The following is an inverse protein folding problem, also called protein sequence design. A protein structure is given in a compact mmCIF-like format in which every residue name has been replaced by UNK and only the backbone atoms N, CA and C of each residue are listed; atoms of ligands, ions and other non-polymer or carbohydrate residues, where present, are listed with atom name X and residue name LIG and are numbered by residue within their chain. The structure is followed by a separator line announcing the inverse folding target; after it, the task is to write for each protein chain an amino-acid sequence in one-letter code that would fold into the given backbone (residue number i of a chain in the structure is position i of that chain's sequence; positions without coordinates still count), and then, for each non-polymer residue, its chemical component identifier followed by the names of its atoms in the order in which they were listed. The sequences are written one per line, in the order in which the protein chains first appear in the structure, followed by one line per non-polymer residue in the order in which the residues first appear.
data_IF_051078729912
#
_entry.id   IF_051078729912
#
_cell.length_a   1.000
_cell.length_b   1.000
_cell.length_c   1.000
_cell.angle_alpha   90.00
_cell.angle_beta   90.00
_cell.angle_gamma   90.00
#
_symmetry.space_group_name_H-M   'P 1'
#
loop_
_entity.id
_entity.type
_entity.pdbx_description
1 polymer ?
#
# COMPACT_ATOMS: atom_id res chain seq x y z
N UNK A 1 -19.81 1.43 -9.88
CA UNK A 1 -19.31 2.04 -10.89
C UNK A 1 -18.52 1.22 -11.64
N UNK A 2 -18.39 0.19 -11.44
CA UNK A 2 -17.46 -0.82 -12.47
C UNK A 2 -18.82 -1.10 -13.93
N UNK A 3 -19.45 -0.68 -13.32
CA UNK A 3 -20.64 -1.19 -14.88
C UNK A 3 -20.93 0.22 -15.61
N UNK A 4 -20.65 1.38 -14.89
CA UNK A 4 -20.64 2.42 -15.60
C UNK A 4 -19.30 2.39 -16.66
N UNK A 5 -18.30 2.60 -15.94
CA UNK A 5 -16.83 1.96 -16.50
C UNK A 5 -17.00 1.23 -17.89
N UNK A 6 -17.83 -0.53 -17.67
CA UNK A 6 -17.92 -1.08 -18.63
C UNK A 6 -18.95 -0.42 -19.64
N UNK A 7 -19.61 0.23 -18.98
CA UNK A 7 -20.89 1.27 -20.10
C UNK A 7 -20.03 2.39 -20.68
N UNK A 8 -19.07 2.08 -20.58
CA UNK A 8 -17.90 3.59 -21.16
C UNK A 8 -18.95 4.95 -20.84
N UNK A 9 -19.24 5.04 -19.32
CA UNK A 9 -19.58 6.69 -19.29
C UNK A 9 -19.10 6.96 -18.25
N UNK A 10 -18.02 6.45 -18.19
CA UNK A 10 -16.73 7.19 -17.05
C UNK A 10 -15.38 6.58 -17.84
N UNK A 11 -14.34 7.12 -18.02
CA UNK A 11 -13.34 6.50 -18.69
C UNK A 11 -12.36 5.83 -17.98
N UNK A 12 -11.98 6.26 -16.40
CA UNK A 12 -11.07 5.62 -15.75
C UNK A 12 -11.89 5.16 -14.02
N UNK A 13 -11.71 4.70 -13.30
CA UNK A 13 -12.10 5.28 -11.85
C UNK A 13 -10.44 4.51 -10.80
N UNK A 14 -9.89 5.29 -10.23
CA UNK A 14 -9.34 5.01 -9.06
C UNK A 14 -9.79 3.98 -8.11
N UNK A 15 -8.75 3.63 -7.81
CA UNK A 15 -9.00 1.91 -7.28
C UNK A 15 -7.77 1.83 -6.32
N UNK A 16 -7.84 1.31 -4.73
CA UNK A 16 -6.56 0.95 -4.17
C UNK A 16 -6.27 -0.34 -4.93
N UNK A 17 -4.65 -0.53 -4.94
CA UNK A 17 -4.45 -1.63 -5.57
C UNK A 17 -4.18 -2.78 -4.56
N UNK A 18 -4.58 -2.71 -3.23
CA UNK A 18 -5.19 -3.92 -2.57
C UNK A 18 -6.58 -4.42 -3.10
N UNK A 19 -7.64 -3.89 -4.10
CA UNK A 19 -8.66 -4.23 -3.93
C UNK A 19 -8.77 -4.78 -5.62
N UNK A 20 -7.62 -5.02 -6.22
CA UNK A 20 -8.04 -5.20 -7.89
C UNK A 20 -8.18 -6.24 -7.80
N UNK A 21 -7.12 -7.38 -7.15
CA UNK A 21 -7.51 -8.87 -7.39
C UNK A 21 -9.03 -9.33 -6.80
N UNK A 22 -9.62 -8.79 -5.92
CA UNK A 22 -10.76 -8.91 -5.23
C UNK A 22 -11.57 -8.95 -6.26
N UNK A 23 -12.29 -7.58 -7.19
CA UNK A 23 -12.72 -6.77 -7.75
C UNK A 23 -12.81 -7.36 -9.02
N UNK A 24 -11.39 -8.12 -9.71
CA UNK A 24 -11.43 -8.83 -10.66
C UNK A 24 -11.79 -10.64 -10.43
N UNK A 25 -11.69 -10.79 -9.48
CA UNK A 25 -12.21 -12.42 -9.35
C UNK A 25 -13.38 -12.47 -8.39
N UNK A 26 -13.82 -11.47 -8.41
CA UNK A 26 -15.77 -11.42 -7.86
C UNK A 26 -16.76 -10.91 -8.86
N UNK A 27 -16.28 -10.67 -9.61
CA UNK A 27 -17.03 -10.05 -11.61
C UNK A 27 -15.80 -10.54 -12.68
N UNK A 28 -16.02 -11.79 -12.93
CA UNK A 28 -15.06 -12.52 -14.01
C UNK A 28 -15.78 -11.57 -15.34
N UNK A 29 -17.17 -11.42 -15.06
CA UNK A 29 -17.49 -10.88 -16.94
C UNK A 29 -17.46 -9.10 -16.85
N UNK A 30 -16.78 -8.74 -15.95
CA UNK A 30 -15.84 -7.44 -15.83
C UNK A 30 -14.41 -7.22 -16.26
N UNK A 31 -14.00 -8.82 -15.44
CA UNK A 31 -12.15 -8.99 -16.15
C UNK A 31 -12.19 -9.06 -17.48
N UNK A 32 -13.24 -9.76 -18.04
CA UNK A 32 -12.94 -9.68 -19.85
C UNK A 32 -13.37 -8.07 -20.51
N UNK A 33 -13.74 -6.85 -20.14
CA UNK A 33 -14.21 -5.82 -20.64
C UNK A 33 -12.99 -4.76 -19.81
N UNK A 34 -12.92 -4.59 -18.39
CA UNK A 34 -11.68 -3.46 -17.68
C UNK A 34 -10.08 -4.43 -17.62
N UNK A 35 -9.76 -3.53 -17.14
CA UNK A 35 -8.21 -3.84 -17.35
C UNK A 35 -7.66 -2.61 -16.40
N UNK A 36 -6.35 -3.26 -15.18
CA UNK A 36 -5.82 -2.49 -14.39
C UNK A 36 -4.92 -1.33 -15.83
N UNK A 37 -5.06 0.16 -15.46
CA UNK A 37 -4.67 0.89 -16.34
C UNK A 37 -3.27 1.05 -16.49
N UNK A 38 -2.23 0.72 -17.39
CA UNK A 38 -0.16 0.37 -16.98
C UNK A 38 -0.29 1.59 -16.91
N UNK A 39 1.15 2.00 -16.46
CA UNK A 39 2.18 3.10 -16.66
C UNK A 39 1.34 4.29 -15.94
N UNK A 40 0.18 4.06 -15.10
CA UNK A 40 -0.57 5.36 -14.51
C UNK A 40 -0.76 4.95 -12.74
N UNK A 41 -0.06 5.34 -12.09
CA UNK A 41 -0.61 5.64 -10.36
C UNK A 41 -0.94 6.96 -9.67
N UNK A 42 -1.86 6.85 -9.36
CA UNK A 42 -2.52 7.66 -8.57
C UNK A 42 -1.91 7.65 -6.89
N UNK A 43 -0.57 8.51 -6.30
CA UNK A 43 -0.60 8.43 -5.24
C UNK A 43 -1.24 9.93 -4.56
N UNK A 44 -2.20 9.65 -2.97
CA UNK A 44 -2.72 10.65 -2.34
C UNK A 44 -2.23 9.99 -0.92
N UNK A 45 -1.68 11.14 -0.32
CA UNK A 45 -1.08 10.90 1.05
C UNK A 45 -2.12 10.91 1.82
N UNK A 46 -2.21 10.03 2.86
CA UNK A 46 -3.30 9.87 3.45
C UNK A 46 -2.42 8.63 4.98
N UNK A 47 -2.22 9.56 6.40
CA UNK A 47 -1.86 9.14 7.55
C UNK A 47 -2.61 7.80 7.88
N UNK A 48 -1.93 6.80 8.49
CA UNK A 48 -2.27 5.61 8.94
C UNK A 48 -2.59 6.11 10.38
N UNK A 49 -3.84 6.55 10.98
CA UNK A 49 -3.82 6.87 12.43
C UNK A 49 -4.91 5.63 13.01
N UNK A 50 -3.51 5.16 14.14
CA UNK A 50 -3.98 4.28 15.25
C UNK A 50 -4.85 4.86 16.47
N UNK A 51 -6.18 4.34 16.50
CA UNK A 51 -6.85 5.33 17.63
C UNK A 51 -6.93 4.19 18.68
N UNK A 52 -6.76 4.48 20.02
CA UNK A 52 -6.76 3.88 21.16
C UNK A 52 -8.42 4.39 21.91
N UNK A 53 -8.77 3.62 22.85
CA UNK A 53 -9.68 4.21 24.13
C UNK A 53 -9.34 5.73 24.79
N UNK A 54 -10.22 6.77 25.04
CA UNK A 54 -9.57 8.10 25.45
C UNK A 54 -9.73 7.19 27.37
N UNK A 55 -10.16 6.04 27.75
CA UNK A 55 -9.91 6.08 29.35
C UNK A 55 -8.64 4.79 29.26
N UNK A 56 -7.48 4.63 28.23
CA UNK A 56 -7.04 3.68 28.60
C UNK A 56 -5.72 4.31 27.92
N UNK A 57 -5.32 5.32 28.72
CA UNK A 57 -3.85 6.39 28.05
C UNK A 57 -2.81 5.39 27.66
N UNK A 58 -2.17 4.35 28.66
CA UNK A 58 -0.84 3.31 28.85
C UNK A 58 -1.34 2.49 27.66
N UNK A 59 -2.51 2.64 26.87
CA UNK A 59 -2.18 1.71 25.87
C UNK A 59 -1.60 2.21 24.61
N UNK A 60 -1.73 3.81 24.39
CA UNK A 60 -1.30 4.59 23.30
C UNK A 60 -0.04 4.15 23.48
N UNK A 61 0.96 4.33 24.33
CA UNK A 61 1.75 4.48 24.90
C UNK A 61 2.97 3.18 24.50
N UNK A 62 2.46 2.37 24.51
CA UNK A 62 2.52 0.52 24.42
C UNK A 62 2.59 0.56 23.36
N UNK A 63 1.31 0.94 22.45
CA UNK A 63 1.25 0.86 21.35
C UNK A 63 2.51 1.62 20.49
N UNK A 64 2.79 3.23 20.63
CA UNK A 64 3.58 3.80 20.28
C UNK A 64 5.08 2.95 20.46
N UNK A 65 5.69 2.22 21.63
CA UNK A 65 7.01 2.45 21.90
C UNK A 65 6.67 0.97 21.16
N UNK A 66 5.44 -0.11 21.05
CA UNK A 66 5.96 -1.48 20.18
C UNK A 66 5.98 -0.94 18.76
N UNK A 67 5.41 -0.52 18.40
CA UNK A 67 5.60 0.29 16.71
C UNK A 67 7.53 0.60 16.21
N UNK A 68 7.68 1.69 17.49
CA UNK A 68 9.16 1.99 17.40
C UNK A 68 10.16 0.88 17.45
N UNK A 69 10.09 0.20 18.40
CA UNK A 69 11.01 -1.33 18.20
C UNK A 69 10.73 -2.04 17.25
N UNK A 70 9.37 -2.21 16.74
CA UNK A 70 8.89 -3.04 15.37
C UNK A 70 9.62 -2.39 14.43
N UNK A 71 10.35 -0.87 14.30
CA UNK A 71 10.76 0.15 13.20
C UNK A 71 12.15 -0.30 13.48
N UNK A 72 12.68 0.09 14.27
CA UNK A 72 14.07 -0.27 14.81
C UNK A 72 14.56 -1.33 14.97
N UNK A 73 14.02 -2.86 14.69
CA UNK A 73 14.38 -4.17 14.66
C UNK A 73 14.35 -4.28 13.19
N UNK A 74 13.50 -3.49 12.20
CA UNK A 74 12.60 -4.13 11.23
C UNK A 74 12.06 -4.90 11.08
N UNK A 75 11.78 -5.38 12.40
CA UNK A 75 10.31 -6.46 11.98
C UNK A 75 8.94 -6.39 11.20
N UNK A 76 8.77 -4.17 11.01
CA UNK A 76 8.08 -3.79 11.20
C UNK A 76 7.87 -3.78 9.17
N UNK A 77 9.09 -3.51 8.92
CA UNK A 77 8.94 -3.41 7.19
C UNK A 77 9.43 -4.94 6.70
N UNK A 78 9.82 -6.41 7.41
CA UNK A 78 9.41 -7.09 7.29
C UNK A 78 7.90 -8.22 7.07
N UNK A 79 7.87 -7.21 7.82
CA UNK A 79 6.09 -7.76 8.24
C UNK A 79 5.38 -7.06 6.69
N UNK A 80 5.56 -5.20 6.75
CA UNK A 80 5.00 -4.93 5.34
C UNK A 80 5.15 -5.51 4.29
N UNK A 81 6.54 -5.81 4.15
CA UNK A 81 7.20 -6.64 2.62
C UNK A 81 6.50 -7.59 2.61
N UNK A 82 6.02 -8.54 3.62
CA UNK A 82 5.56 -10.03 3.21
C UNK A 82 4.13 -9.91 3.05
N UNK A 83 3.28 -9.06 3.48
CA UNK A 83 2.10 -8.91 3.78
C UNK A 83 1.46 -7.77 2.72
N UNK A 84 2.42 -7.38 2.03
CA UNK A 84 1.72 -6.55 0.49
C UNK A 84 2.49 -6.57 -0.31
N UNK A 85 3.46 -7.95 -0.71
CA UNK A 85 4.24 -8.44 -1.76
C UNK A 85 3.68 -8.49 -3.38
N UNK A 86 3.04 -8.66 -3.41
CA UNK A 86 1.33 -8.39 -4.62
C UNK A 86 1.50 -6.85 -5.00
N UNK A 87 0.98 -6.26 -4.10
CA UNK A 87 1.01 -5.24 -4.91
C UNK A 87 2.25 -4.26 -4.97
N UNK A 88 3.26 -4.74 -4.00
CA UNK A 88 4.44 -3.99 -4.05
C UNK A 88 4.74 -4.74 -6.01
N UNK A 89 4.63 -5.50 -5.86
CA UNK A 89 5.19 -6.11 -7.65
C UNK A 89 4.17 -5.53 -8.65
N UNK A 90 2.98 -5.18 -8.27
CA UNK A 90 2.26 -4.82 -9.25
C UNK A 90 2.99 -2.95 -9.35
N UNK A 91 3.23 -2.86 -8.14
CA UNK A 91 3.80 -1.28 -8.03
C UNK A 91 4.84 -0.72 -8.92
N UNK A 92 5.74 -2.26 -8.86
CA UNK A 92 7.32 -1.84 -9.70
C UNK A 92 7.00 -2.40 -11.37
N UNK A 93 5.68 -2.71 -11.83
CA UNK A 93 5.80 -3.20 -12.70
C UNK A 93 5.16 -2.45 -14.08
N UNK A 94 4.30 -1.63 -12.90
CA UNK A 94 2.80 -0.80 -13.56
C UNK A 94 3.23 0.46 -13.82
N UNK A 95 4.44 1.32 -12.81
CA UNK A 95 4.38 2.84 -12.43
C UNK A 95 6.06 3.63 -13.14
N UNK A 96 5.64 3.94 -14.74
CA UNK A 96 6.08 5.05 -15.12
C UNK A 96 5.82 6.44 -14.76
N UNK A 97 4.48 7.00 -14.64
CA UNK A 97 4.01 7.81 -14.37
C UNK A 97 3.29 8.15 -13.16
N UNK A 98 3.65 8.99 -12.42
CA UNK A 98 3.17 9.10 -11.17
C UNK A 98 2.58 10.47 -10.92
N UNK A 99 1.24 10.35 -10.30
CA UNK A 99 0.31 11.42 -9.89
C UNK A 99 -0.02 11.89 -8.41
N UNK A 100 1.05 12.85 -8.09
CA UNK A 100 0.53 12.98 -6.51
C UNK A 100 0.05 13.60 -6.28
N UNK A 101 -1.42 13.79 -5.94
CA UNK A 101 -2.32 14.28 -5.19
C UNK A 101 -2.22 15.47 -4.19
N UNK A 102 -2.49 16.59 -4.08
CA UNK A 102 -2.01 17.62 -3.08
C UNK A 102 -3.69 17.34 -1.62
N UNK A 103 -3.42 16.56 -0.66
CA UNK A 103 -4.78 16.83 0.73
C UNK A 103 -4.38 17.84 1.83
N UNK A 104 -5.31 18.58 1.25
CA UNK A 104 -5.48 20.23 2.45
C UNK A 104 -5.72 19.47 3.60
N UNK A 105 -6.62 18.27 3.75
CA UNK A 105 -6.96 17.83 4.71
C UNK A 105 -6.27 17.10 5.68
N UNK A 106 -5.34 17.01 5.43
CA UNK A 106 -4.38 16.35 6.01
C UNK A 106 -3.93 16.97 6.88
N UNK A 107 -3.50 17.55 8.56
CA UNK A 107 -2.78 18.57 9.42
C UNK A 107 -1.18 17.97 9.40
N UNK A 108 -0.24 19.10 9.06
CA UNK A 108 0.82 19.09 8.49
C UNK A 108 1.90 18.45 8.90
N UNK A 109 1.73 17.90 10.23
CA UNK A 109 2.29 17.01 11.58
C UNK A 109 2.53 15.88 11.04
N UNK A 110 0.88 15.10 9.95
CA UNK A 110 0.54 13.97 9.53
C UNK A 110 1.01 13.66 7.97
N UNK A 111 1.92 14.96 7.75
CA UNK A 111 2.25 14.75 6.04
C UNK A 111 3.38 13.71 5.61
N UNK A 112 4.40 13.48 6.72
CA UNK A 112 5.57 13.04 6.76
C UNK A 112 6.02 11.42 6.00
N UNK A 113 4.82 11.19 5.55
CA UNK A 113 5.37 9.61 4.59
C UNK A 113 5.19 10.08 2.73
N UNK A 114 6.77 10.04 2.92
CA UNK A 114 7.03 9.97 1.27
C UNK A 114 6.34 8.96 0.76
N UNK A 115 6.20 8.77 -0.66
CA UNK A 115 5.64 7.89 -1.55
C UNK A 115 6.60 6.67 -1.79
N UNK A 116 6.17 5.73 -1.56
CA UNK A 116 7.18 4.55 -2.06
C UNK A 116 7.53 4.39 -3.32
N UNK A 117 8.69 4.69 -3.46
CA UNK A 117 9.74 4.45 -4.98
C UNK A 117 9.45 3.40 -5.47
N UNK A 118 9.45 2.66 -6.75
CA UNK A 118 9.35 1.80 -6.88
C UNK A 118 10.72 0.84 -6.95
N UNK A 119 11.56 1.61 -6.87
CA UNK A 119 13.03 1.08 -6.33
C UNK A 119 12.98 0.70 -4.94
N UNK A 120 12.23 1.00 -4.07
CA UNK A 120 11.93 0.81 -2.53
C UNK A 120 11.22 -0.43 -2.39
N UNK A 121 9.94 -0.36 -2.87
CA UNK A 121 9.40 -1.58 -3.09
C UNK A 121 10.03 -3.16 -3.40
N UNK A 122 11.41 -3.33 -4.10
CA UNK A 122 12.01 -4.60 -3.87
C UNK A 122 11.91 -5.10 -2.55
N UNK A 123 11.74 -6.04 -2.97
CA UNK A 123 11.84 -7.02 -1.41
C UNK A 123 13.40 -7.40 -1.19
N UNK A 124 13.53 -7.55 -0.23
CA UNK A 124 15.14 -8.18 0.38
C UNK A 124 15.42 -9.49 -0.53
N UNK A 125 16.07 -9.64 -1.17
CA UNK A 125 16.22 -11.40 -1.61
C UNK A 125 16.43 -11.59 -0.39
N UNK A 126 15.92 -12.76 0.23
CA UNK A 126 15.56 -13.81 1.15
C UNK A 126 17.03 -13.90 1.76
N UNK A 127 17.49 -13.42 2.77
CA UNK A 127 18.44 -13.82 3.33
C UNK A 127 18.85 -15.23 3.71
N UNK A 128 19.65 -15.89 2.41
CA UNK A 128 20.23 -17.41 3.04
C UNK A 128 21.25 -17.66 4.09
N UNK A 129 20.15 -18.07 5.01
CA UNK A 129 20.87 -18.08 6.13
C UNK A 129 22.26 -19.06 5.90
N UNK A 130 23.52 -18.18 5.87
CA UNK A 130 24.76 -18.37 6.54
C UNK A 130 24.86 -19.79 7.28
N UNK A 131 24.44 -21.30 7.12
CA UNK A 131 24.71 -22.16 7.93
C UNK A 131 25.67 -22.52 8.13
N UNK A 132 26.21 -21.83 9.29
CA UNK A 132 27.53 -22.30 9.93
C UNK A 132 28.58 -23.83 9.79
N UNK A 133 29.56 -23.49 8.71
CA UNK A 133 30.17 -24.73 8.97
C UNK A 133 30.24 -25.53 10.00
N UNK A 134 30.46 -26.94 9.58
CA UNK A 134 30.97 -28.03 10.70
C UNK A 134 32.03 -28.66 10.03
#
# INVERSE_FOLDING_TARGET
LFDMLAKKRIDYIPISLMDVDTILASRPELAEQLMLLPDITVYFPLPVIFYVNIHEPRMAERLEAGLNLARQDGSFERLFKSSFAHELQLLRDGAHKRFVLANPFVPRELVEEKPLEPTEAALPAASAGKGRGR
#
